data_IF_360713528785
#
_entry.id   IF_360713528785
#
_cell.length_a   1.000
_cell.length_b   1.000
_cell.length_c   1.000
_cell.angle_alpha   90.00
_cell.angle_beta   90.00
_cell.angle_gamma   90.00
#
_symmetry.space_group_name_H-M   'P 1'
#
loop_
_entity.id
_entity.type
_entity.pdbx_description
1 polymer ?
#
# COMPACT_ATOMS: atom_id res chain seq x y z
N UNK A 1 -0.76 10.84 6.27
CA UNK A 1 -0.20 10.50 5.02
C UNK A 1 -1.27 9.97 4.42
N UNK A 2 -1.74 9.96 3.26
CA UNK A 2 -2.49 9.45 2.58
C UNK A 2 -2.16 8.25 1.52
N UNK A 3 -3.15 7.43 1.42
CA UNK A 3 -2.46 5.59 0.44
C UNK A 3 -3.87 5.76 -0.47
N UNK A 4 -2.90 5.70 -1.63
CA UNK A 4 -3.90 6.07 -3.29
C UNK A 4 -3.42 4.31 -3.59
N UNK A 5 -4.43 3.71 -3.83
CA UNK A 5 -4.33 2.39 -4.46
C UNK A 5 -5.03 2.20 -5.42
N UNK A 6 -4.15 1.77 -6.53
CA UNK A 6 -5.28 1.49 -8.06
C UNK A 6 -4.17 -0.13 -8.46
N UNK A 7 -5.10 -0.52 -9.23
CA UNK A 7 -4.64 -1.82 -10.02
C UNK A 7 -3.67 -2.56 -9.99
N UNK A 8 -2.39 -1.59 -10.80
CA UNK A 8 -1.41 -1.57 -11.16
C UNK A 8 -0.14 -0.68 -9.89
N UNK A 9 -0.12 -0.19 -9.20
CA UNK A 9 0.14 0.37 -8.22
C UNK A 9 0.07 1.54 -6.63
N UNK A 10 0.87 1.40 -6.13
CA UNK A 10 0.77 2.26 -4.77
C UNK A 10 1.33 3.65 -4.82
N UNK A 11 0.14 4.11 -4.58
CA UNK A 11 0.87 6.00 -4.49
C UNK A 11 0.93 6.20 -2.63
N UNK A 12 1.79 6.39 -2.15
CA UNK A 12 1.55 7.00 -0.25
C UNK A 12 2.38 8.41 -0.79
N UNK A 13 1.45 9.30 0.08
CA UNK A 13 1.56 11.11 0.38
C UNK A 13 1.75 11.37 1.24
N UNK A 14 2.35 11.84 1.64
CA UNK A 14 2.81 12.56 3.29
C UNK A 14 4.02 12.84 3.34
N UNK A 15 4.49 13.19 5.14
CA UNK A 15 5.77 13.39 5.47
C UNK A 15 6.38 11.97 4.87
N UNK A 16 7.88 12.33 4.40
CA UNK A 16 8.87 11.75 4.49
C UNK A 16 8.67 10.56 4.81
N UNK A 17 8.70 11.13 6.59
CA UNK A 17 9.28 10.22 7.86
C UNK A 17 8.04 9.18 7.87
N UNK A 18 6.93 9.55 8.04
CA UNK A 18 5.57 8.57 8.08
C UNK A 18 5.56 7.39 6.93
N UNK A 19 6.21 8.32 5.77
CA UNK A 19 6.16 7.36 4.56
C UNK A 19 7.27 6.30 5.18
N UNK A 20 8.60 6.59 5.34
CA UNK A 20 9.11 5.40 5.92
C UNK A 20 9.10 4.51 6.89
N UNK A 21 8.05 5.25 7.56
CA UNK A 21 8.03 3.89 9.06
C UNK A 21 6.70 3.15 8.60
N UNK A 22 6.03 3.63 7.61
CA UNK A 22 4.84 2.79 6.65
C UNK A 22 5.37 1.74 5.92
N UNK A 23 6.35 1.80 5.11
CA UNK A 23 7.20 0.59 4.44
C UNK A 23 7.78 -0.21 5.23
N UNK A 24 8.66 0.19 6.22
CA UNK A 24 8.79 -0.66 7.34
C UNK A 24 8.51 -1.31 8.27
N UNK A 25 7.11 -0.93 7.98
CA UNK A 25 6.32 -1.78 8.92
C UNK A 25 5.99 -2.77 8.04
N UNK A 26 5.76 -2.62 6.74
CA UNK A 26 5.11 -3.22 5.71
C UNK A 26 5.94 -4.53 5.04
N UNK A 27 7.01 -4.06 5.19
CA UNK A 27 8.64 -5.14 4.61
C UNK A 27 8.64 -6.29 5.64
N UNK A 28 8.01 -5.98 7.25
CA UNK A 28 7.90 -7.23 8.05
C UNK A 28 6.92 -8.47 7.39
N UNK A 29 5.82 -7.87 6.65
CA UNK A 29 4.41 -8.28 6.26
C UNK A 29 4.79 -10.15 4.62
N UNK A 30 4.78 -11.13 5.33
CA UNK A 30 4.75 -12.11 4.16
C UNK A 30 3.91 -12.23 3.18
N UNK A 31 3.62 -10.45 2.77
CA UNK A 31 2.85 -10.46 1.70
C UNK A 31 3.19 -9.43 0.64
N UNK A 32 3.69 -10.11 -0.75
CA UNK A 32 3.97 -9.21 -1.76
C UNK A 32 3.20 -8.41 -1.94
N UNK A 33 3.99 -6.95 -2.80
CA UNK A 33 2.66 -5.67 -3.12
C UNK A 33 1.83 -6.04 -4.50
N UNK A 34 2.26 -7.62 -5.56
CA UNK A 34 0.78 -7.69 -6.38
C UNK A 34 -0.14 -8.33 -5.04
N UNK A 35 -0.04 -9.36 -4.42
CA UNK A 35 -1.22 -9.42 -3.42
C UNK A 35 -1.80 -8.71 -2.81
N UNK A 36 -0.85 -7.56 -2.01
CA UNK A 36 -1.58 -6.54 -1.65
C UNK A 36 -2.27 -5.41 -2.92
N UNK A 37 -2.06 -5.83 -3.99
CA UNK A 37 -3.20 -4.93 -4.38
C UNK A 37 -4.11 -5.79 -5.27
N UNK A 38 -4.00 -7.05 -5.43
CA UNK A 38 -4.66 -8.13 -5.92
C UNK A 38 -6.17 -7.87 -5.09
N UNK A 39 -5.57 -8.17 -3.30
CA UNK A 39 -6.39 -8.28 -2.24
C UNK A 39 -7.41 -6.57 -2.23
N UNK A 40 -6.88 -5.76 -2.56
CA UNK A 40 -7.64 -4.04 -2.40
C UNK A 40 -8.36 -3.87 -3.49
N UNK A 41 -7.85 -4.26 -4.65
CA UNK A 41 -8.54 -3.77 -6.17
C UNK A 41 -10.30 -5.13 -5.93
N UNK A 42 -10.20 -5.76 -5.38
CA UNK A 42 -11.09 -6.73 -5.01
C UNK A 42 -12.41 -5.83 -3.75
N UNK A 43 -11.49 -4.99 -2.99
CA UNK A 43 -12.33 -4.47 -2.30
C UNK A 43 -13.55 -3.46 -2.62
N UNK A 44 -12.87 -2.76 -3.88
CA UNK A 44 -13.28 -1.26 -4.16
C UNK A 44 -14.21 -1.77 -4.80
N UNK A 45 -14.99 -2.89 -5.50
CA UNK A 45 -16.34 -3.23 -6.52
C UNK A 45 -17.48 -3.30 -4.85
N UNK A 46 -17.65 -2.53 -4.49
CA UNK A 46 -19.24 -2.43 -3.35
C UNK A 46 -19.50 -0.93 -3.55
#
# INVERSE_FOLDING_TARGET
MKTYVSEKQLRMVGKVWEIRATLRSWSKKELTLQEYLARRSGVSRR
#
